data_IF_400963346605
#
_entry.id   IF_400963346605
#
_cell.length_a   1.000
_cell.length_b   1.000
_cell.length_c   1.000
_cell.angle_alpha   90.00
_cell.angle_beta   90.00
_cell.angle_gamma   90.00
#
_symmetry.space_group_name_H-M   'P 1'
#
loop_
_entity.id
_entity.type
_entity.pdbx_description
1 polymer ?
2 non-polymer ?
3 non-polymer ?
4 non-polymer ?
5 non-polymer ?
6 water ?
#
# COMPACT_ATOMS: atom_id res chain seq x y z
C UNK A 1 20.41 29.77 15.86
N UNK A 2 19.39 29.14 16.48
CA UNK A 2 18.65 28.02 15.85
C UNK A 2 17.16 28.34 15.65
N UNK A 3 16.54 27.64 14.69
CA UNK A 3 15.13 27.86 14.35
C UNK A 3 14.47 26.53 13.99
N UNK A 4 13.17 26.43 14.28
CA UNK A 4 12.40 25.28 13.84
C UNK A 4 12.10 25.41 12.35
N UNK A 5 12.63 24.46 11.59
CA UNK A 5 12.44 24.45 10.15
C UNK A 5 11.19 23.66 9.73
N UNK A 6 10.89 22.60 10.50
CA UNK A 6 9.73 21.75 10.24
C UNK A 6 9.37 21.05 11.55
N UNK A 7 8.08 20.80 11.73
CA UNK A 7 7.64 20.12 12.94
C UNK A 7 6.30 19.46 12.67
N UNK A 8 6.17 18.23 13.13
CA UNK A 8 4.87 17.56 13.11
C UNK A 8 4.77 16.61 14.28
N UNK A 9 3.57 16.35 14.77
CA UNK A 9 3.47 15.53 15.98
C UNK A 9 2.05 14.95 15.97
N UNK A 10 1.87 13.84 16.66
CA UNK A 10 0.56 13.21 16.71
C UNK A 10 0.57 11.84 17.34
N UNK A 11 -0.33 10.97 16.90
CA UNK A 11 -0.50 9.64 17.53
C UNK A 11 -0.34 8.59 16.45
N UNK A 12 0.51 7.60 16.73
CA UNK A 12 0.76 6.50 15.78
C UNK A 12 0.18 5.24 16.38
N UNK A 13 -0.05 4.25 15.49
CA UNK A 13 -0.41 2.90 15.93
C UNK A 13 -1.72 2.83 16.70
N UNK A 14 -2.70 3.60 16.26
CA UNK A 14 -4.02 3.56 16.89
C UNK A 14 -4.83 2.47 16.18
N UNK A 15 -5.09 1.37 16.90
CA UNK A 15 -5.83 0.26 16.32
C UNK A 15 -7.33 0.53 16.51
N UNK A 16 -8.09 0.33 15.45
CA UNK A 16 -9.54 0.60 15.47
C UNK A 16 -10.28 -0.56 14.81
N UNK A 17 -11.35 -1.05 15.45
CA UNK A 17 -12.24 -2.02 14.83
C UNK A 17 -13.62 -1.38 14.80
N UNK A 18 -14.35 -1.58 13.72
CA UNK A 18 -15.77 -1.15 13.69
C UNK A 18 -16.60 -2.27 13.12
N UNK A 19 -17.80 -2.48 13.69
CA UNK A 19 -18.73 -3.46 13.19
C UNK A 19 -20.00 -2.75 12.65
N UNK A 20 -20.51 -3.24 11.54
CA UNK A 20 -21.81 -2.78 10.99
C UNK A 20 -22.75 -3.98 11.11
N UNK A 21 -23.94 -3.75 11.67
CA UNK A 21 -24.96 -4.78 11.84
C UNK A 21 -26.18 -4.39 11.03
N UNK A 22 -26.51 -5.21 10.04
CA UNK A 22 -27.75 -5.10 9.30
C UNK A 22 -28.85 -5.78 10.13
N UNK A 23 -29.76 -4.97 10.68
CA UNK A 23 -30.86 -5.48 11.52
C UNK A 23 -31.85 -6.38 10.74
N UNK A 24 -32.05 -6.06 9.45
CA UNK A 24 -32.89 -6.86 8.54
C UNK A 24 -32.32 -8.28 8.28
N UNK A 25 -31.17 -8.36 7.62
CA UNK A 25 -30.61 -9.63 7.17
C UNK A 25 -29.86 -10.38 8.27
N UNK A 26 -29.47 -9.67 9.33
CA UNK A 26 -28.65 -10.26 10.41
C UNK A 26 -27.16 -10.29 10.08
N UNK A 27 -26.79 -9.82 8.89
CA UNK A 27 -25.40 -9.88 8.42
C UNK A 27 -24.58 -8.79 9.11
N UNK A 28 -23.38 -9.17 9.57
CA UNK A 28 -22.46 -8.21 10.22
C UNK A 28 -21.20 -8.12 9.36
N UNK A 29 -20.59 -6.93 9.30
CA UNK A 29 -19.40 -6.72 8.48
C UNK A 29 -18.43 -5.99 9.38
N UNK A 30 -17.18 -6.44 9.40
CA UNK A 30 -16.20 -5.82 10.29
C UNK A 30 -15.09 -5.13 9.48
N UNK A 31 -14.55 -4.09 10.08
CA UNK A 31 -13.42 -3.34 9.51
C UNK A 31 -12.39 -3.20 10.60
N UNK A 32 -11.12 -3.41 10.27
CA UNK A 32 -10.09 -3.18 11.28
C UNK A 32 -8.94 -2.44 10.60
N UNK A 33 -8.43 -1.41 11.27
CA UNK A 33 -7.42 -0.49 10.70
C UNK A 33 -6.40 -0.12 11.76
N UNK A 34 -5.23 0.35 11.32
CA UNK A 34 -4.31 1.01 12.21
C UNK A 34 -4.10 2.39 11.65
N UNK A 35 -4.17 3.40 12.51
CA UNK A 35 -4.25 4.78 12.05
C UNK A 35 -3.15 5.60 12.69
N UNK A 36 -2.53 6.46 11.89
CA UNK A 36 -1.59 7.45 12.40
C UNK A 36 -2.04 8.83 11.95
N UNK A 37 -2.07 9.81 12.85
CA UNK A 37 -2.44 11.19 12.49
C UNK A 37 -1.33 12.09 13.00
N UNK A 38 -0.70 12.83 12.10
CA UNK A 38 0.28 13.86 12.49
C UNK A 38 -0.19 15.24 12.04
N UNK A 39 -0.06 16.22 12.94
CA UNK A 39 -0.47 17.59 12.68
C UNK A 39 0.72 18.52 12.48
N UNK A 40 0.49 19.57 11.68
CA UNK A 40 1.43 20.69 11.56
C UNK A 40 0.68 21.99 11.71
N UNK A 41 1.39 23.04 12.10
CA UNK A 41 0.78 24.38 12.14
C UNK A 41 1.63 25.32 12.94
N UNK A 42 0.98 26.28 13.59
CA UNK A 42 1.69 27.27 14.37
C UNK A 42 1.99 26.72 15.77
N UNK A 43 2.92 25.77 15.83
CA UNK A 43 3.20 25.05 17.08
C UNK A 43 4.64 25.17 17.51
N UNK A 44 5.42 25.99 16.80
CA UNK A 44 6.87 26.13 17.11
C UNK A 44 7.14 26.47 18.57
N UNK A 45 6.28 27.29 19.19
CA UNK A 45 6.52 27.69 20.61
C UNK A 45 6.48 26.56 21.62
N UNK A 46 5.86 25.41 21.26
CA UNK A 46 5.88 24.28 22.18
C UNK A 46 7.28 23.70 22.26
N UNK A 47 8.02 23.80 21.15
CA UNK A 47 9.39 23.36 21.13
C UNK A 47 10.34 24.38 21.74
N UNK A 48 10.11 25.65 21.40
CA UNK A 48 11.14 26.67 21.75
C UNK A 48 10.92 27.39 23.07
N UNK A 49 9.68 27.48 23.55
CA UNK A 49 9.34 28.28 24.73
C UNK A 49 8.61 27.45 25.80
N UNK A 50 8.56 26.13 25.61
CA UNK A 50 7.72 25.28 26.46
C UNK A 50 6.27 25.78 26.59
N UNK A 51 5.71 26.26 25.49
CA UNK A 51 4.34 26.77 25.49
C UNK A 51 3.41 25.63 25.07
N UNK A 52 2.87 24.91 26.05
CA UNK A 52 1.97 23.79 25.70
C UNK A 52 0.57 24.21 25.25
N UNK A 53 0.25 25.52 25.27
CA UNK A 53 -1.11 25.96 24.98
C UNK A 53 -1.51 25.73 23.52
N UNK A 54 -0.49 25.57 22.67
CA UNK A 54 -0.67 25.29 21.24
C UNK A 54 -0.82 23.80 20.93
N UNK A 55 -0.61 22.94 21.92
CA UNK A 55 -0.64 21.50 21.66
C UNK A 55 -2.03 20.90 21.90
N UNK A 56 -2.58 20.34 20.83
CA UNK A 56 -3.72 19.43 20.92
C UNK A 56 -3.06 18.11 21.37
N UNK A 57 -3.40 17.61 22.57
CA UNK A 57 -2.65 16.50 23.15
C UNK A 57 -2.79 15.29 22.25
N UNK A 58 -1.75 14.47 22.17
CA UNK A 58 -1.81 13.30 21.27
C UNK A 58 -2.89 12.36 21.78
N UNK A 59 -3.10 12.33 23.10
CA UNK A 59 -4.22 11.54 23.67
C UNK A 59 -5.57 12.01 23.11
N UNK A 60 -5.74 13.33 22.93
CA UNK A 60 -6.98 13.87 22.30
C UNK A 60 -7.13 13.50 20.84
N UNK A 61 -6.00 13.43 20.14
CA UNK A 61 -6.00 12.96 18.77
C UNK A 61 -6.53 11.54 18.75
N UNK A 62 -6.06 10.69 19.66
CA UNK A 62 -6.55 9.30 19.76
C UNK A 62 -8.08 9.27 19.98
N UNK A 63 -8.56 10.08 20.94
CA UNK A 63 -10.02 10.17 21.21
C UNK A 63 -10.77 10.56 19.95
N UNK A 64 -10.23 11.52 19.21
CA UNK A 64 -10.86 12.03 18.00
C UNK A 64 -10.99 10.96 16.93
N UNK A 65 -9.97 10.10 16.82
CA UNK A 65 -10.06 9.04 15.84
C UNK A 65 -11.24 8.10 16.17
N UNK A 66 -11.40 7.74 17.44
CA UNK A 66 -12.50 6.87 17.84
C UNK A 66 -13.86 7.52 17.62
N UNK A 67 -13.98 8.78 18.01
CA UNK A 67 -15.24 9.51 17.86
C UNK A 67 -15.61 9.64 16.36
N UNK A 68 -14.64 9.98 15.52
CA UNK A 68 -14.86 10.13 14.11
C UNK A 68 -15.30 8.80 13.48
N UNK A 69 -14.64 7.69 13.89
CA UNK A 69 -15.04 6.36 13.43
C UNK A 69 -16.49 6.03 13.86
N UNK A 70 -16.89 6.53 15.02
CA UNK A 70 -18.24 6.25 15.56
C UNK A 70 -19.30 6.95 14.68
N UNK A 71 -19.01 8.16 14.25
CA UNK A 71 -19.99 9.02 13.58
C UNK A 71 -19.97 9.03 12.06
N UNK A 72 -19.05 8.30 11.44
CA UNK A 72 -18.83 8.34 9.99
C UNK A 72 -18.56 6.97 9.43
N UNK A 73 -18.75 6.79 8.11
CA UNK A 73 -18.34 5.51 7.53
C UNK A 73 -16.80 5.40 7.58
N UNK A 74 -16.28 4.19 7.73
CA UNK A 74 -14.81 4.02 7.76
C UNK A 74 -14.31 3.46 6.44
N UNK A 75 -15.22 3.27 5.51
CA UNK A 75 -14.89 2.79 4.19
C UNK A 75 -15.56 3.70 3.13
N UNK A 76 -14.90 3.92 1.97
CA UNK A 76 -13.52 3.49 1.67
C UNK A 76 -12.53 4.31 2.54
N UNK A 77 -11.33 3.76 2.79
CA UNK A 77 -10.39 4.46 3.67
C UNK A 77 -9.99 5.85 3.18
N UNK A 78 -10.00 6.07 1.87
CA UNK A 78 -9.74 7.39 1.29
C UNK A 78 -10.74 8.44 1.82
N UNK A 79 -11.97 8.02 1.98
CA UNK A 79 -12.99 8.95 2.49
C UNK A 79 -12.80 9.16 4.00
N UNK A 80 -12.64 8.07 4.73
CA UNK A 80 -12.43 8.21 6.16
C UNK A 80 -11.23 9.09 6.51
N UNK A 81 -10.11 8.87 5.82
CA UNK A 81 -8.91 9.68 6.02
C UNK A 81 -9.12 11.15 5.74
N UNK A 82 -9.88 11.45 4.67
CA UNK A 82 -10.20 12.82 4.30
C UNK A 82 -11.09 13.48 5.35
N UNK A 83 -12.10 12.76 5.87
CA UNK A 83 -12.93 13.30 6.96
C UNK A 83 -12.11 13.60 8.20
N UNK A 84 -11.26 12.65 8.57
CA UNK A 84 -10.44 12.78 9.74
C UNK A 84 -9.47 13.97 9.63
N UNK A 85 -8.81 14.10 8.49
CA UNK A 85 -7.83 15.18 8.29
C UNK A 85 -8.48 16.55 8.27
N UNK A 86 -9.60 16.64 7.56
CA UNK A 86 -10.39 17.87 7.47
C UNK A 86 -10.85 18.34 8.87
N UNK A 87 -11.30 17.41 9.70
CA UNK A 87 -11.66 17.76 11.09
C UNK A 87 -10.62 18.62 11.77
N UNK A 88 -9.35 18.18 11.78
CA UNK A 88 -8.35 18.93 12.54
C UNK A 88 -8.08 20.32 11.99
N UNK A 89 -8.06 20.49 10.68
CA UNK A 89 -7.75 21.80 10.12
C UNK A 89 -8.94 22.76 10.29
N UNK A 90 -10.15 22.22 10.32
CA UNK A 90 -11.33 23.08 10.55
C UNK A 90 -11.56 23.40 12.01
N UNK A 91 -11.27 22.44 12.89
CA UNK A 91 -11.55 22.62 14.31
C UNK A 91 -10.57 23.57 15.00
N UNK A 92 -9.29 23.49 14.62
CA UNK A 92 -8.25 24.24 15.33
C UNK A 92 -7.68 25.29 14.41
N UNK A 93 -7.85 26.55 14.80
CA UNK A 93 -7.40 27.65 13.97
C UNK A 93 -5.92 27.60 13.59
N UNK A 94 -5.08 27.15 14.52
CA UNK A 94 -3.63 27.24 14.36
C UNK A 94 -3.01 25.97 13.74
N UNK A 95 -3.85 24.97 13.50
CA UNK A 95 -3.41 23.76 12.80
C UNK A 95 -3.74 23.92 11.33
N UNK A 96 -2.70 23.82 10.48
CA UNK A 96 -2.87 24.06 9.06
C UNK A 96 -2.67 22.85 8.17
N UNK A 97 -2.18 21.73 8.71
CA UNK A 97 -2.07 20.50 7.87
C UNK A 97 -2.29 19.28 8.76
N UNK A 98 -2.93 18.25 8.20
CA UNK A 98 -3.09 16.97 8.90
C UNK A 98 -2.62 15.91 7.94
N UNK A 99 -1.87 14.95 8.46
CA UNK A 99 -1.35 13.88 7.67
C UNK A 99 -1.90 12.59 8.26
N UNK A 100 -2.69 11.85 7.48
CA UNK A 100 -3.39 10.68 8.01
C UNK A 100 -2.91 9.46 7.24
N UNK A 101 -2.36 8.46 7.95
CA UNK A 101 -2.00 7.20 7.32
C UNK A 101 -2.89 6.12 7.87
N UNK A 102 -3.41 5.28 7.00
CA UNK A 102 -4.34 4.20 7.43
C UNK A 102 -3.89 2.94 6.77
N UNK A 103 -3.76 1.88 7.57
CA UNK A 103 -3.48 0.52 7.10
C UNK A 103 -4.74 -0.28 7.38
N UNK A 104 -5.30 -0.88 6.34
CA UNK A 104 -6.51 -1.70 6.49
C UNK A 104 -6.10 -3.18 6.49
N UNK A 105 -6.57 -3.90 7.51
CA UNK A 105 -6.25 -5.33 7.70
C UNK A 105 -7.39 -6.14 7.12
N UNK A 106 -7.06 -7.30 6.56
CA UNK A 106 -8.08 -8.14 5.94
C UNK A 106 -8.88 -8.96 6.93
N UNK A 107 -10.21 -8.80 6.89
CA UNK A 107 -11.10 -9.73 7.57
C UNK A 107 -12.09 -10.19 6.49
N UNK A 108 -11.87 -11.38 5.99
CA UNK A 108 -12.65 -11.90 4.85
C UNK A 108 -13.75 -12.82 5.41
N UNK A 109 -14.97 -12.63 4.91
CA UNK A 109 -16.08 -13.43 5.40
C UNK A 109 -15.80 -14.92 5.09
N UNK A 110 -16.03 -15.77 6.08
CA UNK A 110 -15.85 -17.21 5.92
C UNK A 110 -16.97 -17.80 5.08
N UNK A 111 -16.63 -18.78 4.22
CA UNK A 111 -17.63 -19.63 3.55
C UNK A 111 -17.67 -20.94 4.30
N UNK A 112 -18.83 -21.26 4.84
CA UNK A 112 -19.05 -22.50 5.57
C UNK A 112 -20.06 -23.32 4.74
N UNK A 113 -19.67 -24.50 4.28
CA UNK A 113 -20.53 -25.37 3.45
C UNK A 113 -21.03 -24.67 2.17
N UNK A 114 -20.15 -23.89 1.55
CA UNK A 114 -20.49 -23.15 0.34
C UNK A 114 -21.40 -21.94 0.46
N UNK A 115 -21.70 -21.50 1.69
CA UNK A 115 -22.46 -20.26 1.87
C UNK A 115 -21.74 -19.24 2.80
N UNK A 116 -21.82 -17.94 2.47
CA UNK A 116 -21.22 -16.87 3.29
C UNK A 116 -21.79 -16.76 4.71
N UNK A 117 -20.90 -16.83 5.71
CA UNK A 117 -21.35 -16.80 7.07
C UNK A 117 -21.66 -15.38 7.50
N UNK A 118 -22.74 -15.18 8.29
CA UNK A 118 -23.14 -13.84 8.64
C UNK A 118 -22.21 -13.05 9.59
N UNK A 119 -21.38 -13.74 10.37
CA UNK A 119 -20.60 -13.00 11.37
C UNK A 119 -19.27 -13.65 11.72
N UNK A 120 -18.69 -14.39 10.79
CA UNK A 120 -17.40 -15.08 11.03
C UNK A 120 -16.42 -14.76 9.93
N UNK A 121 -15.15 -14.48 10.31
CA UNK A 121 -14.18 -13.91 9.39
C UNK A 121 -12.81 -14.57 9.56
N UNK A 122 -12.01 -14.51 8.50
CA UNK A 122 -10.69 -15.09 8.50
C UNK A 122 -9.73 -14.03 8.01
N UNK A 123 -8.53 -14.03 8.54
CA UNK A 123 -7.49 -13.19 7.97
C UNK A 123 -6.79 -13.99 6.86
N UNK A 124 -7.23 -13.80 5.61
CA UNK A 124 -6.53 -14.42 4.46
C UNK A 124 -5.36 -13.55 3.95
N UNK A 125 -4.21 -13.69 4.59
CA UNK A 125 -2.99 -13.03 4.15
C UNK A 125 -2.83 -11.69 4.81
N UNK A 126 -1.56 -11.34 4.89
CA UNK A 126 -1.08 -10.13 5.46
C UNK A 126 -1.03 -9.01 4.43
N UNK A 127 -1.61 -9.21 3.24
CA UNK A 127 -1.75 -8.12 2.29
C UNK A 127 -2.56 -6.99 2.93
N UNK A 128 -2.10 -5.76 2.70
CA UNK A 128 -2.80 -4.57 3.26
C UNK A 128 -3.28 -3.66 2.16
N UNK A 129 -4.30 -2.86 2.47
CA UNK A 129 -4.73 -1.78 1.62
C UNK A 129 -4.47 -0.54 2.46
N UNK A 130 -3.73 0.44 1.92
CA UNK A 130 -3.31 1.60 2.67
C UNK A 130 -3.76 2.88 2.01
N UNK A 131 -3.84 3.93 2.82
CA UNK A 131 -3.98 5.25 2.28
C UNK A 131 -3.09 6.23 3.03
N UNK A 132 -2.56 7.21 2.30
CA UNK A 132 -1.96 8.39 2.91
C UNK A 132 -2.76 9.60 2.46
N UNK A 133 -3.26 10.38 3.41
CA UNK A 133 -4.08 11.56 3.07
C UNK A 133 -3.42 12.76 3.70
N UNK A 134 -3.06 13.75 2.88
CA UNK A 134 -2.51 15.00 3.37
C UNK A 134 -3.55 16.08 3.11
N UNK A 135 -4.04 16.66 4.19
CA UNK A 135 -5.07 17.73 4.11
C UNK A 135 -4.36 19.01 4.51
N UNK A 136 -4.23 19.96 3.57
CA UNK A 136 -3.44 21.18 3.81
C UNK A 136 -4.37 22.38 3.60
N UNK A 137 -4.54 23.19 4.64
CA UNK A 137 -5.43 24.36 4.59
C UNK A 137 -5.13 25.22 3.38
N UNK A 138 -6.17 25.46 2.58
CA UNK A 138 -6.06 26.25 1.35
C UNK A 138 -5.41 25.57 0.15
N UNK A 139 -5.02 24.31 0.28
CA UNK A 139 -4.37 23.58 -0.81
C UNK A 139 -5.07 22.26 -1.13
N UNK A 140 -6.17 21.97 -0.45
CA UNK A 140 -6.98 20.80 -0.79
C UNK A 140 -6.52 19.53 -0.09
N UNK A 141 -6.78 18.40 -0.75
CA UNK A 141 -6.58 17.06 -0.18
C UNK A 141 -5.82 16.22 -1.20
N UNK A 142 -4.64 15.73 -0.80
CA UNK A 142 -3.82 14.88 -1.63
C UNK A 142 -3.89 13.47 -1.09
N UNK A 143 -4.28 12.54 -1.94
CA UNK A 143 -4.48 11.17 -1.49
C UNK A 143 -3.59 10.21 -2.29
N UNK A 144 -2.80 9.40 -1.58
CA UNK A 144 -2.08 8.28 -2.18
C UNK A 144 -2.66 6.97 -1.67
N UNK A 145 -3.07 6.09 -2.57
CA UNK A 145 -3.67 4.83 -2.20
C UNK A 145 -2.64 3.72 -2.52
N UNK A 146 -2.61 2.66 -1.73
CA UNK A 146 -1.64 1.60 -2.05
C UNK A 146 -2.10 0.19 -1.70
N UNK A 147 -1.47 -0.81 -2.33
CA UNK A 147 -1.57 -2.14 -1.77
C UNK A 147 -0.14 -2.57 -1.45
N UNK A 148 0.00 -3.37 -0.40
CA UNK A 148 1.35 -3.82 -0.01
C UNK A 148 1.27 -5.22 0.57
N UNK A 149 2.40 -5.93 0.59
CA UNK A 149 2.42 -7.24 1.18
C UNK A 149 1.73 -8.32 0.36
N UNK A 150 1.66 -8.12 -0.96
CA UNK A 150 1.13 -9.10 -1.89
C UNK A 150 2.31 -9.91 -2.44
N UNK A 151 2.42 -11.15 -2.02
CA UNK A 151 3.61 -11.94 -2.28
C UNK A 151 3.28 -13.00 -3.33
N UNK A 152 4.03 -12.97 -4.43
CA UNK A 152 3.74 -13.86 -5.59
C UNK A 152 5.01 -14.54 -6.07
N UNK A 153 4.85 -15.61 -6.84
CA UNK A 153 5.97 -16.34 -7.37
C UNK A 153 5.50 -16.96 -8.69
N UNK A 154 6.34 -16.90 -9.70
CA UNK A 154 6.12 -17.75 -10.89
C UNK A 154 7.36 -18.62 -11.11
N UNK A 155 7.13 -19.86 -11.53
CA UNK A 155 8.21 -20.84 -11.56
C UNK A 155 8.92 -20.93 -12.91
N UNK A 156 8.41 -20.21 -13.89
CA UNK A 156 9.01 -20.15 -15.23
C UNK A 156 8.46 -18.93 -15.95
N UNK A 157 8.84 -18.72 -17.22
CA UNK A 157 8.43 -17.52 -17.97
C UNK A 157 8.94 -16.20 -17.35
N UNK A 158 10.18 -16.25 -16.91
CA UNK A 158 10.95 -15.08 -16.55
C UNK A 158 12.33 -15.33 -17.11
N UNK A 159 12.92 -14.28 -17.69
CA UNK A 159 14.25 -14.32 -18.28
C UNK A 159 15.03 -13.12 -17.81
N UNK A 160 16.34 -13.21 -17.91
CA UNK A 160 17.18 -12.06 -17.69
C UNK A 160 18.52 -12.23 -18.39
N UNK A 161 18.62 -11.62 -19.58
CA UNK A 161 19.84 -11.67 -20.37
C UNK A 161 20.07 -10.32 -21.04
N UNK A 162 21.27 -10.13 -21.57
CA UNK A 162 21.60 -8.91 -22.29
C UNK A 162 21.94 -7.70 -21.44
N UNK A 163 22.21 -7.92 -20.13
CA UNK A 163 22.66 -6.85 -19.26
C UNK A 163 24.15 -6.52 -19.42
N UNK A 164 24.56 -5.37 -18.91
CA UNK A 164 25.97 -4.95 -18.98
C UNK A 164 26.92 -5.95 -18.32
N UNK A 165 27.99 -6.31 -19.02
CA UNK A 165 28.99 -7.24 -18.49
C UNK A 165 30.32 -6.54 -18.45
N UNK A 166 30.91 -6.46 -17.27
CA UNK A 166 32.25 -5.92 -17.14
C UNK A 166 33.04 -6.71 -16.10
N UNK A 167 34.12 -6.13 -15.60
CA UNK A 167 35.00 -6.87 -14.71
C UNK A 167 34.39 -7.09 -13.30
N UNK A 168 33.24 -6.47 -13.05
CA UNK A 168 32.48 -6.69 -11.78
C UNK A 168 31.39 -7.73 -11.88
N UNK A 169 31.22 -8.32 -13.08
CA UNK A 169 30.08 -9.19 -13.37
C UNK A 169 30.41 -10.68 -13.29
N UNK A 170 29.64 -11.42 -12.49
CA UNK A 170 29.68 -12.88 -12.45
C UNK A 170 28.36 -13.52 -12.84
N UNK A 171 27.27 -12.75 -12.83
CA UNK A 171 25.94 -13.31 -13.09
C UNK A 171 25.82 -13.90 -14.51
N UNK A 172 25.36 -15.14 -14.60
CA UNK A 172 25.12 -15.76 -15.92
C UNK A 172 23.78 -15.31 -16.51
N UNK A 173 23.73 -15.10 -17.83
CA UNK A 173 22.48 -14.83 -18.49
C UNK A 173 21.59 -16.06 -18.39
N UNK A 174 20.29 -15.82 -18.34
CA UNK A 174 19.32 -16.90 -18.24
C UNK A 174 18.05 -16.65 -19.04
N UNK A 175 17.50 -17.73 -19.55
CA UNK A 175 16.28 -17.69 -20.33
C UNK A 175 15.13 -18.37 -19.61
N UNK A 176 15.37 -18.83 -18.37
CA UNK A 176 14.31 -19.47 -17.62
C UNK A 176 14.70 -19.42 -16.13
N UNK A 177 14.00 -18.59 -15.35
CA UNK A 177 14.28 -18.48 -13.91
C UNK A 177 12.98 -18.36 -13.11
N UNK A 178 13.10 -18.49 -11.79
CA UNK A 178 12.01 -18.20 -10.88
C UNK A 178 11.98 -16.71 -10.66
N UNK A 179 10.79 -16.13 -10.62
CA UNK A 179 10.60 -14.72 -10.24
C UNK A 179 9.61 -14.62 -9.10
N UNK A 180 10.03 -13.96 -8.00
CA UNK A 180 9.17 -13.86 -6.85
C UNK A 180 9.39 -12.48 -6.25
N UNK A 181 8.33 -11.87 -5.76
CA UNK A 181 8.39 -10.51 -5.23
C UNK A 181 7.27 -10.27 -4.26
N UNK A 182 7.46 -9.22 -3.44
CA UNK A 182 6.40 -8.68 -2.60
C UNK A 182 5.96 -7.36 -3.20
N UNK A 183 4.71 -7.24 -3.60
CA UNK A 183 4.30 -6.07 -4.37
C UNK A 183 3.91 -4.92 -3.48
N UNK A 184 4.53 -3.75 -3.71
CA UNK A 184 4.11 -2.51 -3.10
C UNK A 184 3.75 -1.59 -4.28
N UNK A 185 2.47 -1.23 -4.42
CA UNK A 185 2.04 -0.40 -5.56
C UNK A 185 1.24 0.78 -5.00
N UNK A 186 1.57 1.99 -5.44
CA UNK A 186 0.92 3.20 -4.95
C UNK A 186 0.36 3.99 -6.12
N UNK A 187 -0.89 4.42 -6.04
CA UNK A 187 -1.44 5.32 -7.09
C UNK A 187 -1.82 6.64 -6.42
N UNK A 188 -1.38 7.72 -7.03
CA UNK A 188 -1.60 9.06 -6.50
C UNK A 188 -2.73 9.73 -7.30
N UNK A 189 -3.75 10.16 -6.56
CA UNK A 189 -4.93 10.82 -7.15
C UNK A 189 -4.63 12.27 -7.49
N UNK A 190 -5.34 12.80 -8.50
CA UNK A 190 -5.27 14.22 -8.71
C UNK A 190 -5.72 14.91 -7.41
N UNK A 191 -5.19 16.09 -7.15
CA UNK A 191 -5.52 16.88 -5.97
C UNK A 191 -7.04 17.14 -5.97
N UNK A 192 -7.66 16.99 -4.81
CA UNK A 192 -9.09 17.30 -4.63
C UNK A 192 -9.24 18.62 -3.88
N UNK A 193 -10.29 19.39 -4.18
CA UNK A 193 -10.41 20.71 -3.59
C UNK A 193 -10.85 20.67 -2.14
N UNK A 194 -11.48 19.57 -1.72
CA UNK A 194 -11.94 19.46 -0.35
C UNK A 194 -12.84 18.27 -0.26
N UNK A 195 -13.52 18.14 0.87
CA UNK A 195 -14.32 16.95 1.14
C UNK A 195 -15.47 16.71 0.15
N UNK A 196 -16.12 17.78 -0.27
CA UNK A 196 -17.22 17.62 -1.22
C UNK A 196 -16.76 16.89 -2.48
N UNK A 197 -15.60 17.28 -3.00
CA UNK A 197 -15.06 16.63 -4.18
C UNK A 197 -14.67 15.17 -3.91
N UNK A 198 -14.04 14.89 -2.76
CA UNK A 198 -13.71 13.49 -2.42
C UNK A 198 -15.00 12.65 -2.37
N UNK A 199 -16.04 13.19 -1.72
CA UNK A 199 -17.31 12.49 -1.64
C UNK A 199 -17.90 12.16 -3.01
N UNK A 200 -17.69 13.06 -3.97
CA UNK A 200 -18.25 12.88 -5.32
C UNK A 200 -17.59 11.73 -6.08
N UNK A 201 -16.39 11.33 -5.64
CA UNK A 201 -15.64 10.28 -6.33
C UNK A 201 -15.59 8.96 -5.57
N UNK A 202 -16.38 8.88 -4.49
CA UNK A 202 -16.35 7.73 -3.58
C UNK A 202 -16.39 6.36 -4.26
N UNK A 203 -17.23 6.16 -5.29
CA UNK A 203 -17.27 4.83 -5.90
C UNK A 203 -15.97 4.44 -6.61
N UNK A 204 -15.16 5.43 -7.02
CA UNK A 204 -13.94 5.13 -7.78
C UNK A 204 -12.84 4.50 -6.91
N UNK A 205 -12.91 4.73 -5.59
CA UNK A 205 -11.78 4.31 -4.73
C UNK A 205 -11.67 2.80 -4.65
N UNK A 206 -12.77 2.11 -4.28
CA UNK A 206 -12.75 0.64 -4.23
C UNK A 206 -12.53 0.03 -5.61
N UNK A 207 -13.11 0.64 -6.63
CA UNK A 207 -12.98 0.10 -7.98
C UNK A 207 -11.56 0.15 -8.50
N UNK A 208 -10.84 1.22 -8.15
CA UNK A 208 -9.49 1.44 -8.66
C UNK A 208 -8.54 0.51 -7.89
N UNK A 209 -8.77 0.36 -6.59
CA UNK A 209 -7.99 -0.63 -5.81
C UNK A 209 -8.13 -2.03 -6.43
N UNK A 210 -9.37 -2.42 -6.74
CA UNK A 210 -9.61 -3.73 -7.33
C UNK A 210 -8.93 -3.87 -8.67
N UNK A 211 -8.98 -2.82 -9.48
CA UNK A 211 -8.34 -2.81 -10.80
C UNK A 211 -6.82 -2.90 -10.69
N UNK A 212 -6.26 -2.13 -9.77
CA UNK A 212 -4.81 -2.17 -9.56
C UNK A 212 -4.34 -3.58 -9.18
N UNK A 213 -5.11 -4.22 -8.29
CA UNK A 213 -4.81 -5.57 -7.86
C UNK A 213 -4.91 -6.57 -9.03
N UNK A 214 -6.01 -6.49 -9.77
CA UNK A 214 -6.24 -7.37 -10.92
C UNK A 214 -5.17 -7.22 -12.00
N UNK A 215 -4.81 -5.98 -12.31
CA UNK A 215 -3.82 -5.72 -13.36
C UNK A 215 -2.47 -6.25 -12.90
N UNK A 216 -2.14 -6.02 -11.64
CA UNK A 216 -0.85 -6.54 -11.11
C UNK A 216 -0.77 -8.04 -11.22
N UNK A 217 -1.79 -8.75 -10.76
CA UNK A 217 -1.77 -10.21 -10.77
C UNK A 217 -1.73 -10.77 -12.20
N UNK A 218 -2.59 -10.28 -13.07
CA UNK A 218 -2.69 -10.76 -14.46
C UNK A 218 -1.42 -10.52 -15.26
N UNK A 219 -0.84 -9.33 -15.14
CA UNK A 219 0.35 -8.98 -15.87
C UNK A 219 1.52 -9.84 -15.41
N UNK A 220 1.61 -10.01 -14.10
CA UNK A 220 2.67 -10.84 -13.55
C UNK A 220 2.55 -12.27 -14.10
N UNK A 221 1.35 -12.83 -14.03
CA UNK A 221 1.13 -14.21 -14.46
C UNK A 221 1.36 -14.39 -15.96
N UNK A 222 0.95 -13.41 -16.77
CA UNK A 222 0.97 -13.60 -18.24
C UNK A 222 2.21 -13.07 -18.98
N UNK A 223 2.93 -12.10 -18.40
CA UNK A 223 4.07 -11.52 -19.09
C UNK A 223 5.23 -12.51 -19.16
N UNK A 224 5.79 -12.72 -20.35
CA UNK A 224 7.04 -13.48 -20.46
C UNK A 224 8.13 -12.48 -20.20
N UNK A 225 8.53 -12.43 -18.92
CA UNK A 225 9.18 -11.26 -18.39
C UNK A 225 10.64 -11.14 -18.83
N UNK A 226 10.98 -9.97 -19.36
CA UNK A 226 12.34 -9.69 -19.78
C UNK A 226 13.20 -9.18 -18.63
N UNK A 227 12.52 -8.73 -17.58
CA UNK A 227 13.18 -8.19 -16.37
C UNK A 227 12.05 -7.74 -15.45
N UNK A 228 12.40 -7.49 -14.18
CA UNK A 228 11.40 -6.92 -13.29
C UNK A 228 10.99 -5.53 -13.81
N UNK A 229 11.98 -4.76 -14.24
CA UNK A 229 11.78 -3.41 -14.80
C UNK A 229 10.70 -3.40 -15.90
N UNK A 230 10.84 -4.33 -16.87
CA UNK A 230 9.93 -4.32 -18.03
C UNK A 230 8.52 -4.74 -17.64
N UNK A 231 8.41 -5.71 -16.74
CA UNK A 231 7.11 -6.22 -16.33
C UNK A 231 6.38 -5.16 -15.48
N UNK A 232 7.11 -4.50 -14.58
CA UNK A 232 6.45 -3.52 -13.72
C UNK A 232 5.95 -2.31 -14.50
N UNK A 233 6.69 -1.92 -15.54
CA UNK A 233 6.25 -0.82 -16.37
C UNK A 233 4.91 -1.14 -17.05
N UNK A 234 4.76 -2.37 -17.55
CA UNK A 234 3.51 -2.80 -18.18
C UNK A 234 2.34 -2.68 -17.23
N UNK A 235 2.55 -3.02 -15.95
CA UNK A 235 1.50 -2.91 -14.94
C UNK A 235 1.05 -1.48 -14.76
N UNK A 236 2.03 -0.59 -14.61
CA UNK A 236 1.78 0.79 -14.30
C UNK A 236 1.04 1.45 -15.48
N UNK A 237 1.48 1.12 -16.69
CA UNK A 237 0.87 1.67 -17.91
C UNK A 237 -0.61 1.35 -17.98
N UNK A 238 -0.97 0.12 -17.66
CA UNK A 238 -2.37 -0.31 -17.72
C UNK A 238 -3.23 0.36 -16.68
N UNK A 239 -2.70 0.56 -15.46
CA UNK A 239 -3.46 1.24 -14.43
C UNK A 239 -3.77 2.69 -14.82
N UNK A 240 -2.78 3.39 -15.36
CA UNK A 240 -2.98 4.77 -15.80
C UNK A 240 -4.02 4.87 -16.92
N UNK A 241 -4.09 3.83 -17.74
CA UNK A 241 -5.04 3.81 -18.86
C UNK A 241 -6.46 3.63 -18.37
N UNK A 242 -6.63 2.99 -17.22
CA UNK A 242 -7.97 2.62 -16.73
C UNK A 242 -8.60 3.56 -15.76
N UNK A 243 -7.85 4.55 -15.30
CA UNK A 243 -8.39 5.50 -14.34
C UNK A 243 -7.77 6.87 -14.55
N UNK A 244 -8.54 7.76 -15.17
CA UNK A 244 -8.00 9.05 -15.58
C UNK A 244 -7.74 9.98 -14.42
N UNK A 245 -8.32 9.69 -13.26
CA UNK A 245 -8.14 10.56 -12.10
C UNK A 245 -6.83 10.26 -11.33
N UNK A 246 -6.10 9.23 -11.75
CA UNK A 246 -4.75 8.93 -11.20
C UNK A 246 -3.72 9.72 -11.97
N UNK A 247 -2.80 10.35 -11.28
CA UNK A 247 -1.73 11.07 -11.94
C UNK A 247 -0.45 10.24 -12.10
N UNK A 248 -0.12 9.46 -11.07
CA UNK A 248 1.11 8.65 -11.14
C UNK A 248 0.88 7.30 -10.47
N UNK A 249 1.70 6.33 -10.88
CA UNK A 249 1.67 4.98 -10.31
C UNK A 249 3.12 4.68 -9.94
N UNK A 250 3.36 4.24 -8.70
CA UNK A 250 4.72 3.89 -8.28
C UNK A 250 4.73 2.43 -7.88
N UNK A 251 5.72 1.67 -8.34
CA UNK A 251 5.89 0.30 -7.85
C UNK A 251 7.24 0.22 -7.18
N UNK A 252 7.30 -0.51 -6.07
CA UNK A 252 8.59 -0.83 -5.44
C UNK A 252 8.58 -2.34 -5.22
N UNK A 253 9.53 -3.05 -5.86
CA UNK A 253 9.51 -4.50 -5.92
C UNK A 253 10.86 -5.12 -5.54
N UNK A 254 10.90 -5.86 -4.44
CA UNK A 254 12.08 -6.70 -4.21
C UNK A 254 12.18 -7.89 -5.18
N UNK A 255 13.39 -8.26 -5.56
CA UNK A 255 13.57 -9.44 -6.39
C UNK A 255 14.09 -10.49 -5.41
N UNK A 256 13.23 -11.42 -4.99
CA UNK A 256 13.57 -12.40 -3.95
C UNK A 256 14.17 -13.60 -4.67
N UNK A 257 15.48 -13.81 -4.51
CA UNK A 257 16.20 -14.79 -5.33
C UNK A 257 16.06 -16.22 -4.84
N UNK A 258 15.89 -17.13 -5.80
CA UNK A 258 15.94 -18.57 -5.56
C UNK A 258 17.13 -19.12 -6.33
N UNK A 259 18.13 -19.67 -5.65
CA UNK A 259 19.37 -20.11 -6.33
C UNK A 259 19.31 -21.59 -6.68
N UNK A 260 19.84 -21.93 -7.86
CA UNK A 260 20.06 -23.37 -8.17
C UNK A 260 21.06 -23.95 -7.17
N UNK A 261 20.95 -25.26 -6.93
CA UNK A 261 21.91 -25.98 -6.09
C UNK A 261 22.59 -27.04 -6.94
N UNK A 262 23.89 -26.89 -7.13
CA UNK A 262 24.65 -27.89 -7.89
C UNK A 262 24.89 -29.09 -6.97
N UNK A 263 24.38 -30.24 -7.39
CA UNK A 263 24.49 -31.46 -6.61
C UNK A 263 25.40 -32.46 -7.30
N UNK A 264 26.08 -32.02 -8.36
CA UNK A 264 26.86 -32.95 -9.20
C UNK A 264 28.03 -33.61 -8.47
N UNK A 265 28.51 -32.96 -7.41
CA UNK A 265 29.54 -33.54 -6.52
C UNK A 265 29.07 -34.83 -5.86
N UNK A 266 27.75 -35.04 -5.80
CA UNK A 266 27.20 -36.22 -5.15
C UNK A 266 26.64 -37.19 -6.19
N UNK A 267 27.44 -38.20 -6.54
CA UNK A 267 27.00 -39.27 -7.46
C UNK A 267 26.52 -38.76 -8.84
N UNK A 268 27.11 -37.65 -9.30
CA UNK A 268 26.73 -36.99 -10.56
C UNK A 268 25.29 -36.52 -10.66
N UNK A 269 24.67 -36.22 -9.51
CA UNK A 269 23.26 -35.86 -9.50
C UNK A 269 23.05 -34.57 -10.30
N UNK A 270 22.07 -34.56 -11.19
CA UNK A 270 21.84 -33.41 -12.06
C UNK A 270 20.68 -32.54 -11.56
N UNK A 271 21.02 -31.32 -11.13
CA UNK A 271 20.02 -30.39 -10.56
C UNK A 271 20.17 -28.94 -11.03
N UNK A 272 20.78 -28.72 -12.20
CA UNK A 272 20.99 -27.36 -12.72
C UNK A 272 20.40 -27.24 -14.14
N UNK A 273 20.17 -26.02 -14.58
CA UNK A 273 19.55 -25.73 -15.89
C UNK A 273 18.23 -26.46 -16.09
N UNK A 274 18.14 -27.23 -17.18
CA UNK A 274 16.88 -27.93 -17.47
C UNK A 274 16.53 -28.99 -16.45
N UNK A 275 17.55 -29.40 -15.68
CA UNK A 275 17.38 -30.44 -14.69
C UNK A 275 17.09 -29.90 -13.27
N UNK A 276 17.00 -28.58 -13.13
CA UNK A 276 16.84 -27.95 -11.81
C UNK A 276 15.46 -28.23 -11.22
N UNK A 277 15.42 -28.84 -10.03
CA UNK A 277 14.18 -29.14 -9.37
C UNK A 277 14.17 -28.56 -7.95
N UNK A 278 15.31 -28.67 -7.27
CA UNK A 278 15.42 -28.20 -5.88
C UNK A 278 16.27 -26.94 -5.85
N UNK A 279 15.71 -25.88 -5.25
CA UNK A 279 16.38 -24.58 -5.18
C UNK A 279 16.50 -24.14 -3.73
N UNK A 280 17.39 -23.22 -3.48
CA UNK A 280 17.59 -22.63 -2.17
C UNK A 280 17.06 -21.18 -2.19
N UNK A 281 15.92 -20.92 -1.54
CA UNK A 281 15.48 -19.52 -1.41
C UNK A 281 16.49 -18.73 -0.58
N UNK A 282 16.79 -17.50 -1.01
CA UNK A 282 17.77 -16.67 -0.33
C UNK A 282 17.03 -15.60 0.47
N UNK A 283 17.28 -15.52 1.78
CA UNK A 283 16.62 -14.47 2.58
C UNK A 283 17.18 -13.07 2.29
N UNK A 284 18.46 -13.01 1.98
CA UNK A 284 19.14 -11.78 1.65
C UNK A 284 20.44 -12.12 0.93
N UNK A 285 21.00 -11.16 0.16
CA UNK A 285 20.45 -9.87 -0.20
C UNK A 285 19.32 -10.02 -1.21
N UNK A 286 18.67 -8.93 -1.55
CA UNK A 286 17.64 -8.94 -2.57
C UNK A 286 17.78 -7.74 -3.50
N UNK A 287 17.41 -7.94 -4.75
CA UNK A 287 17.26 -6.82 -5.65
C UNK A 287 16.12 -5.94 -5.17
N UNK A 288 16.22 -4.65 -5.45
CA UNK A 288 15.12 -3.70 -5.16
C UNK A 288 14.97 -2.81 -6.39
N UNK A 289 13.76 -2.81 -6.96
CA UNK A 289 13.54 -2.15 -8.26
C UNK A 289 12.35 -1.23 -8.10
N UNK A 290 12.54 0.04 -8.43
CA UNK A 290 11.45 1.04 -8.26
C UNK A 290 11.17 1.76 -9.57
N UNK A 291 9.92 2.20 -9.76
CA UNK A 291 9.68 3.11 -10.86
C UNK A 291 8.42 3.91 -10.59
N UNK A 292 8.43 5.16 -11.03
CA UNK A 292 7.23 5.99 -10.96
C UNK A 292 6.86 6.36 -12.39
N UNK A 293 5.62 6.07 -12.76
CA UNK A 293 5.16 6.26 -14.16
C UNK A 293 4.06 7.29 -14.09
N UNK A 294 4.12 8.26 -15.00
CA UNK A 294 3.11 9.32 -15.03
C UNK A 294 2.65 9.47 -16.46
N UNK A 295 1.92 10.54 -16.71
CA UNK A 295 1.34 10.78 -18.04
C UNK A 295 2.25 11.67 -18.87
N UNK A 296 2.34 11.36 -20.17
CA UNK A 296 3.11 12.14 -21.17
C UNK A 296 3.03 13.66 -20.97
X LIG B 1 -6.91 25.38 10.83
X LIG C 1 16.44 -6.93 -12.92
X LIG C 1 16.09 -8.25 -12.93
X LIG C 1 14.94 -8.53 -13.30
X LIG C 1 16.93 -9.26 -12.54
X LIG C 1 18.18 -8.94 -12.16
X LIG C 1 18.63 -7.54 -12.16
X LIG C 1 17.66 -6.52 -12.58
X LIG C 1 18.01 -5.33 -12.56
X LIG C 1 19.91 -7.50 -11.75
X LIG C 1 20.29 -8.79 -11.50
X LIG C 1 19.24 -9.66 -11.75
X LIG D 1 7.59 -8.14 -11.56
X LIG E 1 -12.14 0.78 11.57
X LIG F 1 6.76 -7.32 -11.94
X LIG F 1 7.22 -8.36 -11.62
X LIG F 1 7.64 -9.36 -11.30
#
# INVERSE_FOLDING_TARGET
XSAVKAARYGKDNVRVYKVHKDEKTGVQTVYEMTVCVLLEGEIETSYTKADNSVIVATDSIKNTIYITAKQNPVTPPELFGSILGTHFIEKYNHIHAAHVNIVCHRWTRMDIDGKPHPHSFIRDSEEKRNVQVDVVEGKGIDIKSSLSGLTVLKSTNSQFWGFLRDEYTTLKETWDRILSTDVDATWQWKNFSGLQEVRSHVPKFDATWATAREVTLKTFAEDNSASVQATMYKMAEQILARQQLIETVEYSLPNKHYFEIDLSWHKGLQNTGKNAEVFAPQSDPNGLIKCTVGRSSLKSKL
NA NA
AZA N1 C2 O2 N3 C4 C5 C6 O6 N7 N8 N9
XE XE
XE XE
N2O O3 N2 N1
#
